data_IF_130069356687
#
_entry.id   IF_130069356687
#
_cell.length_a   1.000
_cell.length_b   1.000
_cell.length_c   1.000
_cell.angle_alpha   90.00
_cell.angle_beta   90.00
_cell.angle_gamma   90.00
#
_symmetry.space_group_name_H-M   'P 1'
#
loop_
_entity.id
_entity.type
_entity.pdbx_description
1 polymer ?
#
# COMPACT_ATOMS: atom_id res chain seq x y z
N UNK A 1 26.00 -10.77 12.19
CA UNK A 1 24.93 -10.11 11.44
C UNK A 1 24.95 -8.47 11.77
N UNK A 2 25.46 -7.75 10.72
CA UNK A 2 25.35 -6.23 10.89
C UNK A 2 24.14 -5.54 10.75
N UNK A 3 23.84 -4.42 11.82
CA UNK A 3 22.46 -4.24 11.66
C UNK A 3 22.16 -3.55 10.46
N UNK A 4 21.32 -3.50 10.21
CA UNK A 4 20.74 -2.85 8.56
C UNK A 4 19.68 -1.81 8.88
N UNK A 5 19.14 -1.46 9.72
CA UNK A 5 18.36 -0.69 10.14
C UNK A 5 19.06 0.50 10.49
N UNK A 6 19.31 1.30 9.52
CA UNK A 6 20.54 2.61 9.14
C UNK A 6 19.59 3.88 8.58
N UNK A 7 19.46 4.96 8.88
CA UNK A 7 19.28 6.01 7.64
C UNK A 7 19.95 5.82 6.64
N UNK A 8 19.42 5.99 5.03
CA UNK A 8 19.98 6.48 4.11
C UNK A 8 20.09 4.82 3.68
N UNK A 9 20.42 3.77 4.35
CA UNK A 9 20.82 2.30 3.97
C UNK A 9 20.35 1.81 2.75
N UNK A 10 20.71 1.13 1.89
CA UNK A 10 19.86 0.59 0.81
C UNK A 10 18.70 -0.64 1.30
N UNK A 11 19.28 -1.31 2.28
CA UNK A 11 18.48 -2.45 2.64
C UNK A 11 17.37 -1.80 3.26
N UNK A 12 17.22 -0.68 4.34
CA UNK A 12 15.92 0.21 4.61
C UNK A 12 15.14 0.36 3.70
N UNK A 13 15.54 0.98 2.53
CA UNK A 13 15.11 1.51 1.46
C UNK A 13 14.74 0.52 0.72
N UNK A 14 14.72 -0.33 0.36
CA UNK A 14 14.09 -1.45 0.01
C UNK A 14 13.27 -2.08 0.78
N UNK A 15 13.35 -2.39 2.04
CA UNK A 15 12.34 -3.41 2.68
C UNK A 15 11.10 -2.48 2.86
N UNK A 16 11.61 -0.87 2.95
CA UNK A 16 10.49 0.14 3.03
C UNK A 16 9.51 -0.12 1.48
N UNK A 17 10.14 -0.37 0.18
CA UNK A 17 8.98 0.06 -1.03
C UNK A 17 8.26 -1.54 -1.36
N UNK A 18 9.12 -2.21 -0.81
CA UNK A 18 8.62 -3.93 -0.90
C UNK A 18 7.91 -4.00 -0.04
N UNK A 19 7.48 -3.49 1.09
CA UNK A 19 6.75 -3.24 2.35
C UNK A 19 5.57 -2.73 1.87
N UNK A 20 5.54 -1.30 0.92
CA UNK A 20 4.47 -0.90 0.46
C UNK A 20 3.83 -1.18 -0.04
N UNK A 21 4.44 -1.23 -1.29
CA UNK A 21 3.66 -2.62 -2.90
C UNK A 21 2.78 -3.51 -1.95
N UNK A 22 3.48 -4.50 -1.01
CA UNK A 22 2.57 -5.43 -0.31
C UNK A 22 1.13 -4.77 0.53
N UNK A 23 1.55 -3.76 0.94
CA UNK A 23 0.38 -3.63 1.80
C UNK A 23 -0.69 -2.16 1.62
N UNK A 24 -0.34 -1.99 0.31
CA UNK A 24 -1.41 -0.76 -0.36
C UNK A 24 -1.36 0.08 0.69
N UNK A 25 0.32 0.76 0.62
CA UNK A 25 0.24 2.06 1.44
C UNK A 25 0.99 3.36 0.65
N UNK A 26 0.43 4.55 0.30
CA UNK A 26 1.47 5.26 -0.14
C UNK A 26 2.27 5.54 0.62
N UNK A 27 3.92 6.15 0.20
CA UNK A 27 4.72 6.38 1.02
C UNK A 27 4.80 6.83 2.48
N UNK A 28 4.26 8.46 2.59
CA UNK A 28 3.69 9.14 3.66
C UNK A 28 3.34 8.49 4.52
N UNK A 29 1.89 7.65 4.18
CA UNK A 29 0.99 7.00 5.30
C UNK A 29 1.50 5.66 5.66
N UNK A 30 2.41 5.05 5.03
CA UNK A 30 2.74 3.77 5.18
C UNK A 30 3.99 3.82 6.08
N UNK A 31 4.80 4.82 6.59
CA UNK A 31 5.72 5.19 7.33
C UNK A 31 5.61 4.23 8.66
N UNK A 32 4.57 4.83 9.36
CA UNK A 32 4.52 4.39 10.84
C UNK A 32 3.99 3.00 11.00
N UNK A 33 3.05 2.76 9.91
CA UNK A 33 2.85 1.37 9.70
C UNK A 33 3.84 -0.12 9.65
N UNK A 34 4.90 0.42 8.98
CA UNK A 34 5.80 -0.19 9.03
C UNK A 34 6.64 -0.46 9.71
N UNK A 35 7.19 0.55 10.60
CA UNK A 35 7.72 0.45 11.88
C UNK A 35 7.34 -0.14 13.02
N UNK A 36 5.75 -0.29 13.29
CA UNK A 36 4.68 -1.21 14.10
C UNK A 36 4.53 -2.45 13.46
N UNK A 37 4.48 -2.60 11.81
CA UNK A 37 4.48 -4.00 11.72
C UNK A 37 4.66 -4.71 10.62
N UNK A 38 6.33 -4.42 10.05
CA UNK A 38 7.28 -5.17 9.33
C UNK A 38 8.34 -6.04 10.22
N UNK A 39 8.44 -7.38 9.34
CA UNK A 39 9.35 -8.14 10.19
C UNK A 39 10.29 -7.79 9.95
N UNK A 40 10.97 -6.90 8.95
CA UNK A 40 12.27 -6.17 8.31
C UNK A 40 12.50 -5.52 9.57
N UNK A 41 11.75 -4.57 10.27
CA UNK A 41 12.29 -3.31 11.71
C UNK A 41 12.36 -4.60 13.12
N UNK A 42 11.08 -5.57 12.87
CA UNK A 42 11.21 -6.58 13.93
C UNK A 42 11.99 -7.03 14.11
N UNK A 43 13.21 -7.70 13.26
CA UNK A 43 14.19 -8.62 12.87
C UNK A 43 15.15 -7.92 13.30
N UNK A 44 15.74 -6.60 12.65
CA UNK A 44 16.91 -5.68 12.92
C UNK A 44 16.66 -5.32 14.89
N UNK A 45 15.36 -4.57 15.14
CA UNK A 45 15.72 -4.30 16.67
C UNK A 45 15.98 -5.39 17.56
N UNK A 46 15.88 -7.13 17.26
CA UNK A 46 16.60 -7.85 18.54
C UNK A 46 18.30 -7.82 18.13
N UNK A 47 18.72 -7.15 16.95
CA UNK A 47 20.23 -7.25 16.70
C UNK A 47 20.90 -5.74 16.86
N UNK A 48 20.32 -4.68 17.77
CA UNK A 48 20.66 -3.85 18.21
C UNK A 48 20.43 -3.68 19.70
N UNK A 49 21.19 -3.14 20.14
CA UNK A 49 21.07 -2.81 21.82
C UNK A 49 20.42 -1.90 22.26
N UNK A 50 19.35 -1.70 23.14
CA UNK A 50 18.35 -1.17 24.04
C UNK A 50 18.45 0.53 23.75
N UNK A 51 20.21 0.69 24.24
CA UNK A 51 20.33 2.56 24.16
C UNK A 51 20.32 2.92 23.14
N UNK A 52 20.36 2.41 21.98
CA UNK A 52 20.64 2.89 20.25
C UNK A 52 19.12 3.17 19.62
N UNK A 53 18.60 1.71 19.69
CA UNK A 53 17.23 1.29 19.39
C UNK A 53 16.39 2.72 19.28
N UNK A 54 16.07 3.73 19.91
CA UNK A 54 15.18 4.88 19.53
C UNK A 54 16.01 5.82 19.00
N UNK A 55 16.95 5.71 19.17
CA UNK A 55 17.80 6.96 17.94
C UNK A 55 17.67 6.91 16.54
N UNK A 56 18.22 5.16 16.55
CA UNK A 56 18.33 4.89 15.00
C UNK A 56 16.61 4.69 14.06
N UNK A 57 15.84 4.24 15.00
CA UNK A 57 13.92 4.36 14.64
C UNK A 57 13.75 5.91 14.34
N UNK A 58 14.39 6.87 15.17
CA UNK A 58 13.75 8.13 14.95
C UNK A 58 14.98 8.66 13.45
N UNK A 59 15.87 8.26 13.56
CA UNK A 59 17.01 8.77 11.94
C UNK A 59 16.38 8.01 11.03
N UNK A 60 15.99 6.64 11.43
CA UNK A 60 15.28 6.10 9.98
C UNK A 60 13.84 6.08 9.69
N UNK A 61 13.33 7.01 10.64
CA UNK A 61 12.46 7.55 10.34
C UNK A 61 12.04 9.03 9.73
N UNK A 62 13.09 9.69 10.28
CA UNK A 62 13.14 10.99 9.67
C UNK A 62 13.63 11.07 8.00
N UNK A 63 14.67 10.09 7.86
CA UNK A 63 15.09 9.85 6.50
C UNK A 63 13.94 9.32 5.65
N UNK A 64 13.24 8.20 6.18
CA UNK A 64 12.18 7.98 5.06
C UNK A 64 10.95 8.94 4.65
N UNK A 65 10.62 10.32 5.85
CA UNK A 65 10.10 11.13 5.65
C UNK A 65 10.20 12.11 4.64
N UNK A 66 11.40 12.67 4.92
CA UNK A 66 12.52 13.09 3.80
C UNK A 66 12.27 12.48 2.46
N UNK A 67 12.28 11.09 2.28
CA UNK A 67 12.42 10.05 1.45
C UNK A 67 11.08 10.49 0.12
N UNK A 68 10.18 10.24 1.25
CA UNK A 68 8.60 10.25 0.87
C UNK A 68 8.21 11.68 0.36
N UNK A 69 8.55 12.60 0.51
CA UNK A 69 8.40 14.18 0.53
C UNK A 69 9.43 14.24 -1.18
N UNK A 70 9.74 13.42 -1.47
CA UNK A 70 10.14 13.56 -3.33
C UNK A 70 9.06 13.21 -3.79
N UNK A 71 8.91 14.11 -4.88
CA UNK A 71 7.71 13.51 -6.04
C UNK A 71 8.57 12.36 -6.90
N UNK A 72 9.40 12.25 -7.25
CA UNK A 72 10.02 11.34 -7.95
C UNK A 72 9.86 10.12 -7.62
N UNK A 73 9.95 9.69 -5.85
CA UNK A 73 10.20 8.56 -5.04
C UNK A 73 8.58 8.51 -5.02
N UNK A 74 7.89 9.21 -4.25
CA UNK A 74 6.54 9.01 -4.52
C UNK A 74 5.59 8.78 -6.64
N UNK A 75 6.06 9.34 -6.30
CA UNK A 75 5.11 9.43 -8.25
C UNK A 75 5.50 7.52 -8.62
N UNK A 76 6.33 6.70 -8.27
CA UNK A 76 6.92 5.49 -8.54
C UNK A 76 5.61 3.99 -7.78
N UNK A 77 5.04 4.64 -6.95
CA UNK A 77 3.56 4.25 -6.67
C UNK A 77 2.36 4.41 -7.15
N UNK A 78 1.67 3.14 -7.25
CA UNK A 78 0.17 3.80 -7.69
C UNK A 78 -0.28 4.36 -6.64
N UNK A 79 -1.15 5.41 -7.51
CA UNK A 79 -2.38 6.21 -6.32
C UNK A 79 -2.89 4.86 -5.07
N UNK A 80 -3.09 5.34 -3.78
CA UNK A 80 -4.13 4.68 -3.29
C UNK A 80 -5.17 5.46 -2.95
N UNK A 81 -6.00 4.93 -2.90
CA UNK A 81 -7.47 5.17 -2.36
C UNK A 81 -8.31 4.75 -1.15
N UNK A 82 -9.21 5.75 -0.14
CA UNK A 82 -9.71 4.99 0.99
C UNK A 82 -10.89 4.83 0.77
N UNK A 83 -11.14 4.15 1.39
CA UNK A 83 -12.85 3.77 1.88
C UNK A 83 -13.54 3.09 2.94
N UNK A 84 -14.31 2.81 2.94
CA UNK A 84 -14.82 1.62 4.32
C UNK A 84 -15.25 0.55 3.60
N UNK A 85 -14.77 -0.56 4.59
CA UNK A 85 -15.93 -2.01 4.27
C UNK A 85 -17.15 -2.00 4.70
N UNK A 86 -17.98 -2.87 4.70
CA UNK A 86 -19.47 -3.31 5.07
C UNK A 86 -19.47 -3.45 6.49
N UNK A 87 -18.31 -3.44 7.32
CA UNK A 87 -17.97 -3.33 8.62
C UNK A 87 -17.85 -2.02 9.23
N UNK A 88 -17.50 -1.06 8.13
CA UNK A 88 -17.06 0.17 8.28
C UNK A 88 -15.88 0.33 9.05
N UNK A 89 -14.73 -0.34 8.65
CA UNK A 89 -13.62 -0.57 8.67
C UNK A 89 -12.76 0.03 7.51
N UNK A 90 -11.60 1.27 7.70
CA UNK A 90 -10.70 1.47 6.89
C UNK A 90 -10.63 0.47 6.33
N UNK A 91 -10.37 0.37 4.72
CA UNK A 91 -10.31 -0.21 3.76
C UNK A 91 -9.21 0.71 2.55
N UNK A 92 -8.29 0.15 2.05
CA UNK A 92 -7.49 0.83 0.65
C UNK A 92 -7.52 0.06 -0.25
N UNK A 93 -7.47 0.84 -1.65
CA UNK A 93 -7.27 0.42 -2.64
C UNK A 93 -6.49 0.92 -3.75
N UNK A 94 -5.80 0.26 -4.40
CA UNK A 94 -5.08 1.02 -5.90
C UNK A 94 -6.09 0.30 -7.27
N UNK A 95 -5.70 1.71 -8.14
CA UNK A 95 -6.58 1.13 -9.20
C UNK A 95 -5.55 0.95 -10.76
N UNK A 96 -5.31 0.08 -11.10
CA UNK A 96 -4.49 0.10 -12.45
C UNK A 96 -5.17 0.17 -13.94
N UNK A 97 -5.13 0.74 -14.55
CA UNK A 97 -6.16 0.97 -15.61
C UNK A 97 -5.24 1.03 -17.01
N UNK A 98 -5.96 0.44 -18.08
CA UNK A 98 -6.00 0.02 -19.54
C UNK A 98 -6.30 0.93 -20.11
N UNK A 99 -6.34 1.77 -20.86
CA UNK A 99 -7.16 2.58 -21.75
C UNK A 99 -7.33 1.65 -23.55
N UNK A 100 -8.24 1.78 -24.50
CA UNK A 100 -8.44 1.08 -25.50
C UNK A 100 -9.38 2.21 -26.15
N UNK A 101 -8.93 2.09 -27.90
CA UNK A 101 -10.35 2.82 -28.58
C UNK A 101 -11.51 3.02 -28.15
N UNK A 102 -12.03 1.63 -27.06
CA UNK A 102 -13.40 0.91 -27.17
C UNK A 102 -13.85 1.27 -25.86
N UNK A 103 -13.00 1.38 -25.30
CA UNK A 103 -13.32 1.78 -23.64
C UNK A 103 -12.24 1.34 -22.59
N UNK A 104 -12.18 1.01 -21.60
CA UNK A 104 -11.16 1.02 -20.38
C UNK A 104 -11.13 -0.13 -19.78
N UNK A 105 -10.11 -1.06 -19.09
CA UNK A 105 -10.38 -2.07 -18.54
C UNK A 105 -9.43 -1.78 -17.07
N UNK A 106 -9.75 -2.32 -16.17
CA UNK A 106 -9.10 -1.93 -14.44
C UNK A 106 -9.22 -3.50 -13.55
N UNK A 107 -7.97 -3.03 -13.15
CA UNK A 107 -7.55 -4.27 -11.88
C UNK A 107 -7.43 -3.21 -10.61
N UNK A 108 -8.19 -3.34 -9.44
CA UNK A 108 -8.49 -2.53 -8.37
C UNK A 108 -7.41 -3.84 -7.57
N UNK A 109 -6.90 -3.21 -6.35
CA UNK A 109 -5.86 -4.39 -5.01
C UNK A 109 -6.42 -3.50 -4.50
N UNK A 110 -7.28 -4.05 -2.88
CA UNK A 110 -8.26 -4.02 -1.85
C UNK A 110 -7.49 -5.07 -1.01
N UNK A 111 -7.33 -3.83 0.37
CA UNK A 111 -6.53 -3.78 1.58
C UNK A 111 -7.95 -3.30 2.80
N UNK A 112 -8.32 -4.58 3.77
CA UNK A 112 -8.68 -3.85 5.09
C UNK A 112 -7.85 -4.08 6.17
N UNK A 113 -7.25 -3.35 7.21
CA UNK A 113 -6.35 -3.43 7.80
C UNK A 113 -4.70 -3.36 7.33
N UNK A 114 -4.24 -4.63 7.50
CA UNK A 114 -3.30 -4.66 7.04
C UNK A 114 -3.55 -6.68 6.40
N UNK A 115 -4.93 -6.46 6.26
CA UNK A 115 -5.16 -7.88 5.10
C UNK A 115 -5.46 -7.66 3.70
N UNK A 116 -4.87 -8.36 2.88
CA UNK A 116 -4.72 -8.41 1.23
C UNK A 116 -6.29 -8.84 0.97
N UNK A 117 -7.10 -8.17 0.57
CA UNK A 117 -8.70 -8.52 -0.01
C UNK A 117 -8.71 -9.67 -1.63
N UNK A 118 -7.88 -9.09 -1.70
CA UNK A 118 -7.67 -9.74 -3.35
C UNK A 118 -7.93 -8.75 -4.23
N UNK A 119 -7.92 -9.01 -5.57
CA UNK A 119 -8.24 -8.11 -7.37
C UNK A 119 -9.35 -8.18 -7.51
N UNK A 120 -9.98 -7.28 -7.91
CA UNK A 120 -11.13 -6.95 -8.42
C UNK A 120 -10.73 -6.07 -9.83
N UNK A 121 -11.32 -7.00 -10.81
CA UNK A 121 -11.65 -6.87 -12.35
C UNK A 121 -12.63 -6.12 -13.11
N UNK A 122 -12.65 -5.15 -13.83
CA UNK A 122 -13.92 -4.32 -14.44
C UNK A 122 -13.23 -3.71 -15.74
N UNK A 123 -13.93 -3.34 -16.40
CA UNK A 123 -14.33 -3.26 -17.96
C UNK A 123 -15.73 -2.49 -18.62
N UNK A 124 -15.56 -1.49 -19.08
CA UNK A 124 -16.12 -0.51 -19.43
C UNK A 124 -15.93 -0.21 -20.88
N UNK A 125 -16.99 -0.25 -21.81
CA UNK A 125 -17.12 -0.30 -23.55
C UNK A 125 -17.69 0.79 -23.56
N UNK A 126 -17.20 1.74 -24.63
CA UNK A 126 -17.61 2.60 -25.04
C UNK A 126 -16.75 4.23 -24.36
N UNK A 127 -16.82 5.19 -25.40
CA UNK A 127 -16.00 6.44 -24.79
C UNK A 127 -16.76 7.30 -23.76
N UNK A 128 -15.73 7.66 -22.42
CA UNK A 128 -16.29 7.85 -21.18
C UNK A 128 -15.61 8.88 -20.93
N UNK A 129 -15.32 9.88 -20.59
CA UNK A 129 -14.48 11.10 -19.63
C UNK A 129 -14.05 10.97 -18.10
N UNK A 130 -14.62 9.91 -17.91
CA UNK A 130 -14.70 9.62 -16.05
C UNK A 130 -13.90 8.30 -15.68
N UNK A 131 -13.17 7.22 -16.68
CA UNK A 131 -12.85 6.23 -16.43
C UNK A 131 -12.68 6.10 -15.16
N UNK A 132 -11.49 6.70 -14.71
CA UNK A 132 -10.96 6.26 -13.35
C UNK A 132 -11.91 6.30 -12.08
N UNK A 133 -12.86 7.34 -12.53
CA UNK A 133 -14.18 7.62 -11.20
C UNK A 133 -15.07 6.41 -11.30
N UNK A 134 -15.21 6.07 -12.55
CA UNK A 134 -15.67 4.48 -12.75
C UNK A 134 -15.26 3.45 -12.12
N UNK A 135 -14.07 3.16 -12.09
CA UNK A 135 -13.34 2.30 -11.65
C UNK A 135 -13.41 2.17 -10.24
N UNK A 136 -13.14 3.75 -9.87
CA UNK A 136 -13.01 3.55 -8.37
C UNK A 136 -14.32 3.26 -7.67
N UNK A 137 -15.49 4.01 -8.44
CA UNK A 137 -17.23 3.42 -7.94
C UNK A 137 -16.97 1.93 -7.94
N UNK A 138 -17.10 1.15 -9.00
CA UNK A 138 -17.04 -0.17 -8.93
C UNK A 138 -16.43 -0.77 -8.09
N UNK A 139 -14.72 -1.05 -7.58
CA UNK A 139 -13.72 -1.48 -6.74
C UNK A 139 -14.67 -1.16 -5.19
N UNK A 140 -15.21 -0.09 -4.87
CA UNK A 140 -15.64 0.57 -3.55
C UNK A 140 -16.71 -0.26 -3.47
N UNK A 141 -17.83 -0.46 -4.27
CA UNK A 141 -18.82 -1.60 -4.42
C UNK A 141 -18.78 -2.83 -3.97
N UNK A 142 -17.69 -3.29 -5.12
CA UNK A 142 -17.22 -4.11 -4.44
C UNK A 142 -16.80 -4.95 -3.14
N UNK A 143 -15.85 -4.17 -2.57
CA UNK A 143 -14.76 -4.09 -1.20
C UNK A 143 -16.15 -4.37 -0.15
N UNK A 144 -17.39 -3.29 -0.63
CA UNK A 144 -18.59 -3.21 0.09
C UNK A 144 -19.48 -4.65 0.67
N UNK A 145 -19.25 -4.90 -0.57
CA UNK A 145 -20.18 -6.12 -1.13
C UNK A 145 -19.74 -7.38 -1.05
N UNK A 146 -18.48 -7.38 -0.61
CA UNK A 146 -17.39 -8.81 -0.18
C UNK A 146 -18.00 -9.15 1.03
N UNK A 147 -18.16 -8.46 2.17
CA UNK A 147 -19.03 -9.18 3.13
C UNK A 147 -19.80 -10.00 3.32
N UNK A 148 -20.29 -10.70 1.84
CA UNK A 148 -20.79 -11.97 1.69
C UNK A 148 -20.69 -12.91 0.71
N UNK A 149 -19.26 -12.80 0.44
CA UNK A 149 -18.46 -13.45 -0.59
C UNK A 149 -17.19 -14.35 -0.24
N UNK A 150 -17.00 -14.62 0.71
CA UNK A 150 -15.31 -15.23 0.66
C UNK A 150 -16.14 -16.59 1.52
N UNK A 151 -17.07 -17.46 0.80
CA UNK A 151 -16.66 -18.82 0.86
C UNK A 151 -16.35 -19.69 -0.65
N UNK A 152 -15.37 -20.20 -0.27
CA UNK A 152 -14.84 -21.30 -1.68
C UNK A 152 -13.87 -20.42 -2.83
N UNK A 153 -13.22 -21.06 -3.30
CA UNK A 153 -12.20 -22.70 -3.46
C UNK A 153 -10.79 -22.07 -3.30
N UNK A 154 -9.82 -22.47 -3.16
CA UNK A 154 -9.65 -24.08 -3.60
C UNK A 154 -8.25 -25.02 -2.18
#
# INVERSE_FOLDING_TARGET
>A
MSVKLKAGSMELETAFIDWLRTQGYNPPDGIEPFFQGSDFVRTQLLLIHDSEKQQLLEEARQHLVRRSRDPMFAGQFPAVHECRDRDGRPARYTVNMTLSDDGAEWIGRAWSGGEYLGEIHGSVTGRRGNYLELACQHVEAEILGRGAAVRQGR
#
